data_IF_437268125707
#
_entry.id   IF_437268125707
#
_cell.length_a   1.000
_cell.length_b   1.000
_cell.length_c   1.000
_cell.angle_alpha   90.00
_cell.angle_beta   90.00
_cell.angle_gamma   90.00
#
_symmetry.space_group_name_H-M   'P 1'
#
loop_
_entity.id
_entity.type
_entity.pdbx_description
1 polymer ?
#
# COMPACT_ATOMS: atom_id res chain seq x y z
N UNK A 1 41.29 -43.78 43.07
CA UNK A 1 41.57 -44.06 41.64
C UNK A 1 40.94 -43.02 40.97
N UNK A 2 41.98 -41.76 40.39
CA UNK A 2 41.36 -40.86 39.58
C UNK A 2 41.32 -41.20 38.25
N UNK A 3 39.91 -41.08 37.30
CA UNK A 3 39.40 -41.34 36.29
C UNK A 3 39.89 -40.04 35.52
N UNK A 4 40.53 -39.79 34.58
CA UNK A 4 40.45 -38.36 33.83
C UNK A 4 40.01 -38.33 32.50
N UNK A 5 38.45 -37.92 31.92
CA UNK A 5 38.02 -37.69 31.47
C UNK A 5 38.65 -36.71 30.51
N UNK A 6 38.82 -36.95 29.20
CA UNK A 6 39.27 -35.86 28.28
C UNK A 6 38.88 -36.18 26.72
N UNK A 7 38.29 -34.55 26.28
CA UNK A 7 37.76 -34.16 24.79
C UNK A 7 38.99 -34.46 23.53
N UNK A 8 39.05 -34.85 22.92
CA UNK A 8 40.21 -35.39 21.80
C UNK A 8 40.10 -33.96 21.27
N UNK A 9 40.90 -33.52 20.48
CA UNK A 9 41.39 -32.37 19.73
C UNK A 9 40.32 -32.56 18.13
N UNK A 10 40.21 -34.12 17.98
CA UNK A 10 39.05 -33.60 16.61
C UNK A 10 37.90 -33.62 17.11
N UNK A 11 37.48 -33.65 18.00
CA UNK A 11 35.76 -33.90 18.49
C UNK A 11 35.60 -32.64 19.07
N UNK A 12 36.70 -31.49 19.50
CA UNK A 12 36.17 -30.36 19.79
C UNK A 12 36.54 -30.10 18.26
N UNK A 13 37.37 -30.09 17.51
CA UNK A 13 37.19 -29.22 16.21
C UNK A 13 35.87 -29.53 15.22
N UNK A 14 35.29 -31.12 15.49
CA UNK A 14 33.91 -31.13 15.13
C UNK A 14 32.61 -30.53 15.87
N UNK A 15 32.78 -30.51 17.56
CA UNK A 15 32.07 -29.42 17.59
C UNK A 15 32.19 -28.21 17.25
N UNK A 16 32.90 -27.12 17.26
CA UNK A 16 33.05 -25.79 16.63
C UNK A 16 32.71 -25.72 15.34
N UNK A 17 32.91 -26.76 14.34
CA UNK A 17 32.36 -26.56 13.15
C UNK A 17 30.97 -26.75 12.84
N UNK A 18 30.05 -28.20 13.92
CA UNK A 18 28.90 -28.19 13.76
C UNK A 18 28.00 -26.80 14.27
N UNK A 19 28.82 -26.27 15.65
CA UNK A 19 28.12 -24.74 15.97
C UNK A 19 28.39 -23.99 15.26
N UNK A 20 28.87 -23.84 13.92
CA UNK A 20 29.37 -22.86 13.38
C UNK A 20 28.25 -23.00 12.20
N UNK A 21 28.39 -24.27 11.59
CA UNK A 21 27.27 -24.19 10.47
C UNK A 21 25.51 -24.07 11.17
N UNK A 22 25.80 -24.51 12.66
CA UNK A 22 24.09 -24.34 13.35
C UNK A 22 23.89 -22.91 13.03
N UNK A 23 24.36 -22.19 13.24
CA UNK A 23 24.69 -20.65 12.85
C UNK A 23 24.60 -20.12 11.84
N UNK A 24 24.93 -20.83 10.68
CA UNK A 24 24.58 -19.84 9.61
C UNK A 24 23.83 -20.64 8.86
N UNK A 25 22.76 -21.76 9.54
CA UNK A 25 21.41 -22.13 9.26
C UNK A 25 20.60 -21.30 10.09
N UNK A 26 21.14 -20.88 10.89
CA UNK A 26 19.81 -20.56 11.97
C UNK A 26 19.68 -18.60 10.82
N UNK A 27 20.73 -18.19 10.85
CA UNK A 27 20.70 -17.06 9.84
C UNK A 27 19.73 -17.18 8.78
N UNK A 28 20.13 -17.87 7.87
CA UNK A 28 19.30 -18.45 6.84
C UNK A 28 18.00 -18.47 6.80
N UNK A 29 17.78 -18.97 8.30
CA UNK A 29 16.48 -19.68 8.63
C UNK A 29 15.72 -18.03 9.35
N UNK A 30 16.58 -17.31 9.98
CA UNK A 30 15.48 -16.00 9.79
C UNK A 30 15.33 -14.91 8.76
N UNK A 31 16.55 -15.07 7.70
CA UNK A 31 16.13 -14.27 6.80
C UNK A 31 14.92 -14.73 6.01
N UNK A 32 14.56 -16.42 5.65
CA UNK A 32 13.52 -16.83 5.01
C UNK A 32 11.88 -16.39 5.96
N UNK A 33 12.25 -16.61 7.36
CA UNK A 33 10.81 -16.02 8.40
C UNK A 33 10.86 -14.83 7.93
N UNK A 34 11.38 -13.97 7.80
CA UNK A 34 11.62 -12.28 7.64
C UNK A 34 10.82 -12.21 5.92
N UNK A 35 11.33 -13.10 5.15
CA UNK A 35 10.94 -13.06 3.50
C UNK A 35 9.20 -13.49 3.76
N UNK A 36 8.93 -14.44 4.34
CA UNK A 36 8.09 -15.30 4.18
C UNK A 36 6.52 -13.76 5.10
N UNK A 37 7.33 -13.73 6.07
CA UNK A 37 6.23 -13.13 6.60
C UNK A 37 6.01 -11.44 6.12
N UNK A 38 6.88 -11.03 5.36
CA UNK A 38 7.07 -9.48 4.58
C UNK A 38 6.00 -9.91 3.32
N UNK A 39 5.92 -10.92 2.90
CA UNK A 39 4.92 -11.51 2.14
C UNK A 39 3.53 -11.87 2.00
N UNK A 40 3.19 -12.51 3.28
CA UNK A 40 1.99 -12.40 4.17
C UNK A 40 1.16 -11.08 4.24
N UNK A 41 2.22 -10.08 5.03
CA UNK A 41 2.07 -8.48 5.58
C UNK A 41 1.63 -8.15 4.18
N UNK A 42 2.90 -8.03 3.03
CA UNK A 42 1.99 -7.39 1.27
C UNK A 42 0.41 -7.49 1.29
N UNK A 43 0.20 -8.77 1.36
CA UNK A 43 -1.36 -9.40 1.60
C UNK A 43 -1.83 -9.08 2.65
N UNK A 44 -1.92 -8.59 3.90
CA UNK A 44 -2.51 -8.48 4.65
C UNK A 44 -2.86 -6.49 4.62
N UNK A 45 -1.81 -5.89 4.07
CA UNK A 45 -2.08 -5.06 4.19
C UNK A 45 -2.43 -4.35 2.74
N UNK A 46 -2.88 -4.97 2.02
CA UNK A 46 -3.53 -5.14 0.48
C UNK A 46 -5.12 -5.15 0.76
N UNK A 47 -5.26 -6.03 1.88
CA UNK A 47 -6.57 -6.93 2.15
C UNK A 47 -7.27 -5.62 3.12
N UNK A 48 -6.41 -5.32 3.79
CA UNK A 48 -6.91 -4.06 5.20
C UNK A 48 -7.18 -2.65 4.72
N UNK A 49 -6.05 -2.24 3.48
CA UNK A 49 -6.43 -0.84 2.40
C UNK A 49 -7.65 -1.26 1.45
N UNK A 50 -7.85 -2.04 1.22
CA UNK A 50 -8.65 -2.22 0.14
C UNK A 50 -10.30 -2.47 0.70
N UNK A 51 -10.12 -2.81 2.58
CA UNK A 51 -11.79 -2.96 2.97
C UNK A 51 -12.09 -1.76 3.90
N UNK A 52 -11.10 -0.69 4.14
CA UNK A 52 -11.21 0.94 4.49
C UNK A 52 -11.39 2.20 3.27
N UNK A 53 -10.19 2.05 2.07
CA UNK A 53 -10.75 2.52 0.86
C UNK A 53 -11.56 2.36 0.19
N UNK A 54 -12.68 3.50 -0.23
CA UNK A 54 -13.42 3.26 -0.73
C UNK A 54 -13.34 3.86 -2.79
N UNK A 55 -11.73 2.94 -2.89
CA UNK A 55 -11.32 3.61 -4.52
C UNK A 55 -12.08 2.06 -5.23
N UNK A 56 -12.67 2.74 -6.92
CA UNK A 56 -12.85 2.43 -7.36
C UNK A 56 -12.29 1.69 -8.81
N UNK A 57 -11.17 1.88 -8.90
CA UNK A 57 -10.14 1.21 -10.41
C UNK A 57 -9.32 0.16 -9.14
N UNK A 58 -8.49 0.45 -7.82
CA UNK A 58 -7.52 0.03 -7.66
C UNK A 58 -7.47 -1.89 -7.10
N UNK A 59 -8.66 -2.15 -6.15
CA UNK A 59 -9.30 -3.49 -5.32
C UNK A 59 -8.17 -3.75 -4.93
N UNK A 60 -8.33 -5.15 -4.64
CA UNK A 60 -7.00 -5.84 -3.70
C UNK A 60 -5.62 -6.40 -4.47
N UNK A 61 -5.73 -6.37 -5.95
CA UNK A 61 -4.74 -6.66 -6.92
C UNK A 61 -3.91 -5.49 -6.82
N UNK A 62 -4.56 -4.35 -7.50
CA UNK A 62 -3.91 -2.76 -7.19
C UNK A 62 -3.47 -2.71 -6.38
N UNK A 63 -3.94 -2.45 -4.95
CA UNK A 63 -2.94 -2.01 -3.35
C UNK A 63 -1.79 -3.64 -3.73
N UNK A 64 -1.97 -4.60 -4.17
CA UNK A 64 -0.74 -5.70 -3.82
C UNK A 64 0.10 -5.27 -5.26
N UNK A 65 -0.16 -5.10 -6.22
CA UNK A 65 1.07 -4.90 -7.16
C UNK A 65 1.31 -3.04 -6.54
N UNK A 66 1.12 -2.33 -5.71
CA UNK A 66 1.55 -0.94 -5.59
C UNK A 66 2.76 -1.38 -4.37
N UNK A 67 2.95 -2.49 -4.02
CA UNK A 67 3.64 -2.83 -3.20
C UNK A 67 4.99 -3.52 -3.90
N UNK A 68 6.08 -3.52 -3.50
CA UNK A 68 7.41 -4.46 -3.92
C UNK A 68 7.98 -4.61 -2.62
N UNK A 69 7.89 -5.94 -2.32
CA UNK A 69 9.06 -6.76 -1.08
C UNK A 69 10.50 -6.38 -1.56
N UNK A 70 11.80 -5.87 -0.76
CA UNK A 70 13.10 -5.85 -1.09
C UNK A 70 13.30 -7.43 0.40
N UNK A 71 13.89 -8.28 -0.51
CA UNK A 71 13.70 -9.63 0.63
C UNK A 71 15.22 -9.27 1.18
N UNK A 72 14.51 -10.17 2.66
CA UNK A 72 16.11 -10.10 3.67
C UNK A 72 17.08 -11.01 3.03
N UNK A 73 18.21 -10.96 3.43
CA UNK A 73 19.28 -11.96 3.59
C UNK A 73 20.12 -12.65 4.95
N UNK A 74 20.60 -13.45 4.51
CA UNK A 74 21.06 -14.19 5.87
C UNK A 74 21.85 -13.41 7.14
N UNK A 75 22.43 -12.19 6.39
CA UNK A 75 23.54 -11.45 7.03
C UNK A 75 22.46 -10.15 7.44
N UNK A 76 21.80 -10.25 6.63
CA UNK A 76 20.73 -8.82 7.27
C UNK A 76 19.19 -9.42 7.24
N UNK A 77 18.42 -9.71 8.37
CA UNK A 77 16.92 -10.29 8.04
C UNK A 77 15.97 -9.34 8.39
N UNK A 78 16.44 -8.38 7.35
CA UNK A 78 15.64 -6.86 7.44
C UNK A 78 14.70 -7.36 5.81
N UNK A 79 13.37 -7.07 5.84
CA UNK A 79 12.95 -6.99 4.52
C UNK A 79 12.17 -5.79 4.64
N UNK A 80 12.12 -5.00 3.48
CA UNK A 80 11.64 -3.79 3.42
C UNK A 80 10.04 -3.74 2.36
N UNK A 81 8.90 -3.72 2.78
CA UNK A 81 7.77 -3.17 1.72
C UNK A 81 7.50 -2.00 1.45
N UNK A 82 8.19 -1.67 0.32
CA UNK A 82 7.80 -0.14 -0.84
C UNK A 82 7.17 -0.62 -1.55
N UNK A 83 6.59 1.41 -1.33
CA UNK A 83 4.89 1.16 -2.03
C UNK A 83 6.20 2.64 -2.79
N UNK A 84 5.40 2.82 -4.07
CA UNK A 84 5.35 4.16 -5.36
C UNK A 84 4.22 4.33 -5.63
N UNK A 85 3.51 5.64 -5.33
CA UNK A 85 2.57 5.70 -6.38
C UNK A 85 2.44 7.81 -6.29
N UNK A 86 2.43 8.10 -7.65
CA UNK A 86 1.79 9.37 -7.37
C UNK A 86 0.42 10.77 -6.62
N UNK A 87 0.32 11.40 -6.81
CA UNK A 87 -1.02 11.79 -6.63
C UNK A 87 -2.13 11.47 -7.00
N UNK A 88 -3.12 10.85 -5.85
CA UNK A 88 -4.00 10.00 -6.38
C UNK A 88 -5.22 10.99 -7.04
N UNK A 89 -6.16 11.35 -8.57
CA UNK A 89 -6.92 11.75 -8.48
C UNK A 89 -8.40 11.41 -7.85
N UNK A 90 -9.28 11.96 -7.31
CA UNK A 90 -10.30 12.01 -6.41
C UNK A 90 -11.71 11.21 -6.96
N UNK A 91 -11.27 11.01 -8.62
CA UNK A 91 -12.25 10.51 -9.30
C UNK A 91 -11.85 9.18 -9.09
N UNK A 92 -10.72 8.31 -8.41
CA UNK A 92 -10.38 7.02 -8.47
C UNK A 92 -11.28 6.36 -7.45
N UNK A 93 -11.82 7.47 -6.38
CA UNK A 93 -12.53 6.94 -5.38
C UNK A 93 -14.12 7.36 -5.06
N UNK A 94 -14.97 6.58 -4.99
CA UNK A 94 -16.21 6.61 -4.89
C UNK A 94 -16.76 8.04 -5.33
N UNK A 95 -17.79 8.43 -6.28
CA UNK A 95 -17.84 9.49 -6.29
C UNK A 95 -19.00 9.96 -6.46
N UNK A 96 -19.94 10.56 -6.99
CA UNK A 96 -21.58 10.66 -7.00
C UNK A 96 -22.12 12.11 -7.47
N UNK A 97 -22.96 11.85 -8.58
CA UNK A 97 -22.82 11.44 -9.76
C UNK A 97 -21.61 11.13 -10.01
N UNK A 98 -21.28 9.71 -10.97
CA UNK A 98 -20.12 9.00 -10.95
C UNK A 98 -20.43 9.58 -13.35
N UNK A 99 -21.09 9.96 -13.25
CA UNK A 99 -21.10 10.87 -14.68
C UNK A 99 -21.07 12.25 -14.88
N UNK A 100 -20.69 12.86 -15.54
CA UNK A 100 -20.96 14.51 -15.88
C UNK A 100 -22.67 14.94 -16.39
N UNK A 101 -23.24 13.81 -17.05
CA UNK A 101 -24.80 13.89 -16.88
C UNK A 101 -25.46 12.78 -15.98
N UNK A 102 -26.89 12.83 -15.86
CA UNK A 102 -27.84 12.19 -15.47
C UNK A 102 -28.41 11.21 -17.02
N UNK A 103 -29.06 10.13 -16.56
CA UNK A 103 -29.75 9.73 -17.61
C UNK A 103 -30.55 9.92 -18.00
N UNK A 104 -31.48 11.62 -17.74
CA UNK A 104 -32.04 11.93 -18.37
C UNK A 104 -31.83 13.27 -19.33
N UNK A 105 -30.59 13.55 -19.57
CA UNK A 105 -29.61 14.32 -20.28
C UNK A 105 -29.32 15.68 -19.25
N UNK A 106 -29.73 16.08 -17.72
CA UNK A 106 -29.32 16.60 -16.98
C UNK A 106 -28.03 17.01 -16.33
N UNK A 107 -27.75 17.59 -16.41
CA UNK A 107 -26.22 18.51 -15.32
C UNK A 107 -26.58 18.51 -13.74
N UNK A 108 -25.90 17.16 -13.11
CA UNK A 108 -25.77 16.97 -11.78
C UNK A 108 -25.87 18.62 -11.02
N UNK A 109 -26.62 19.06 -10.04
CA UNK A 109 -26.30 19.80 -9.43
C UNK A 109 -24.92 20.47 -8.28
N UNK A 110 -24.85 18.92 -8.02
CA UNK A 110 -23.81 18.68 -6.69
C UNK A 110 -23.00 17.93 -7.10
N UNK A 111 -21.73 17.77 -6.93
CA UNK A 111 -20.96 16.43 -6.81
C UNK A 111 -20.69 15.84 -5.40
N UNK A 112 -20.69 14.54 -5.16
CA UNK A 112 -19.89 14.43 -3.94
C UNK A 112 -18.61 13.10 -3.99
N UNK A 113 -17.96 13.35 -3.39
CA UNK A 113 -16.92 12.66 -3.05
C UNK A 113 -16.64 11.42 -1.48
N UNK A 114 -16.46 10.50 -1.21
CA UNK A 114 -15.33 10.36 -0.32
C UNK A 114 -14.63 9.32 -0.29
N UNK A 115 -13.32 9.21 0.61
CA UNK A 115 -12.25 8.86 0.07
C UNK A 115 -12.40 6.84 1.54
N UNK A 116 -12.74 6.93 2.25
CA UNK A 116 -13.12 5.78 3.07
C UNK A 116 -14.38 5.59 2.94
N UNK A 117 -14.42 4.49 3.34
CA UNK A 117 -15.71 3.55 2.97
C UNK A 117 -16.54 3.86 4.41
N UNK A 118 -16.05 4.43 5.16
CA UNK A 118 -16.98 4.74 6.79
C UNK A 118 -17.47 5.85 6.77
N UNK A 119 -16.43 6.83 6.02
CA UNK A 119 -17.27 8.16 6.18
C UNK A 119 -18.29 8.70 5.09
N UNK A 120 -18.63 9.96 5.81
CA UNK A 120 -19.89 10.34 4.94
C UNK A 120 -19.27 11.08 3.49
N UNK A 121 -20.32 11.10 2.76
CA UNK A 121 -19.97 11.79 0.95
C UNK A 121 -19.60 13.39 1.56
N UNK A 122 -18.90 13.97 1.09
CA UNK A 122 -18.72 15.51 1.11
C UNK A 122 -18.91 16.19 -0.13
N UNK A 123 -19.34 16.76 -0.15
CA UNK A 123 -19.77 17.94 -1.31
C UNK A 123 -18.76 18.61 -1.51
N UNK A 124 -18.46 18.33 -3.22
CA UNK A 124 -17.47 19.06 -3.95
C UNK A 124 -17.44 20.51 -4.02
N UNK A 125 -16.64 20.97 -3.10
CA UNK A 125 -17.02 22.72 -3.31
C UNK A 125 -16.01 23.33 -2.46
N UNK A 126 -15.27 24.14 -3.66
CA UNK A 126 -14.27 24.89 -2.63
C UNK A 126 -14.82 26.45 -2.82
N UNK A 127 -14.87 27.03 -2.00
CA UNK A 127 -15.86 28.55 -1.91
C UNK A 127 -17.15 28.72 -2.54
N UNK A 128 -17.32 29.14 -3.45
CA UNK A 128 -18.26 29.36 -4.06
C UNK A 128 -18.33 28.26 -5.78
N UNK A 129 -16.79 27.66 -6.17
CA UNK A 129 -16.49 26.56 -7.03
C UNK A 129 -17.11 25.10 -6.68
N UNK A 130 -17.95 24.49 -7.57
CA UNK A 130 -18.87 23.41 -7.25
C UNK A 130 -17.43 22.89 -8.90
N UNK A 131 -17.47 21.71 -7.63
CA UNK A 131 -16.69 20.62 -8.88
C UNK A 131 -17.67 20.03 -9.82
N UNK A 132 -16.97 19.00 -10.70
CA UNK A 132 -18.16 18.64 -11.70
C UNK A 132 -17.07 17.56 -12.26
N UNK A 133 -17.61 16.48 -12.72
CA UNK A 133 -16.80 15.26 -13.76
C UNK A 133 -16.67 15.84 -14.99
N UNK A 134 -16.03 15.90 -15.76
CA UNK A 134 -15.74 16.05 -17.39
C UNK A 134 -14.87 14.59 -17.94
N UNK A 135 -15.30 14.57 -18.98
CA UNK A 135 -14.18 13.86 -19.98
C UNK A 135 -13.73 15.17 -20.75
N UNK A 136 -12.55 14.59 -20.40
CA UNK A 136 -11.34 15.23 -21.75
C UNK A 136 -10.98 14.60 -23.20
N UNK A 137 -10.22 15.11 -23.89
CA UNK A 137 -10.24 15.15 -25.25
C UNK A 137 -9.41 13.86 -25.32
N UNK A 138 -8.67 13.86 -24.36
CA UNK A 138 -7.93 12.14 -24.51
C UNK A 138 -8.66 10.69 -23.47
N UNK A 139 -9.96 11.00 -23.16
CA UNK A 139 -10.91 10.18 -23.40
C UNK A 139 -10.55 9.74 -21.52
N UNK A 140 -9.73 10.96 -21.20
CA UNK A 140 -9.18 10.85 -19.84
C UNK A 140 -10.72 11.38 -18.55
N UNK A 141 -11.32 11.00 -17.65
CA UNK A 141 -12.22 11.19 -17.27
C UNK A 141 -12.28 11.76 -15.70
N UNK A 142 -12.30 12.79 -15.24
CA UNK A 142 -12.14 13.39 -13.86
C UNK A 142 -12.82 14.23 -13.31
N UNK A 143 -12.60 14.27 -11.96
CA UNK A 143 -13.32 15.83 -11.10
C UNK A 143 -12.52 16.82 -11.23
N UNK A 144 -13.01 17.78 -11.69
CA UNK A 144 -12.34 19.17 -11.85
C UNK A 144 -13.02 20.20 -11.21
N UNK A 145 -12.40 21.26 -10.71
CA UNK A 145 -12.92 22.60 -10.22
C UNK A 145 -12.37 23.18 -11.60
N UNK A 146 -12.81 24.83 -11.27
CA UNK A 146 -12.58 25.94 -12.32
C UNK A 146 -11.81 26.74 -11.29
N UNK A 147 -10.51 26.85 -11.61
CA UNK A 147 -9.11 28.26 -11.50
C UNK A 147 -9.94 29.66 -11.73
N UNK A 148 -10.42 30.22 -11.11
CA UNK A 148 -10.82 31.20 -11.40
C UNK A 148 -10.05 32.62 -11.79
N UNK A 149 -9.84 33.28 -12.48
CA UNK A 149 -8.95 34.25 -12.84
C UNK A 149 -7.80 33.74 -14.05
N UNK A 150 -7.83 32.15 -14.21
CA UNK A 150 -6.52 31.25 -15.21
C UNK A 150 -7.88 30.98 -16.45
N UNK A 151 -6.81 31.25 -17.49
CA UNK A 151 -7.16 30.77 -18.58
C UNK A 151 -7.06 29.00 -19.25
N UNK A 152 -7.79 28.59 -19.82
CA UNK A 152 -6.78 27.25 -20.28
C UNK A 152 -6.05 27.79 -21.65
N UNK A 153 -4.88 27.35 -21.47
CA UNK A 153 -3.58 27.87 -22.59
C UNK A 153 -3.38 27.12 -23.72
N UNK A 154 -4.90 26.72 -24.05
CA UNK A 154 -5.54 26.41 -25.80
C UNK A 154 -6.41 27.31 -26.36
N UNK A 155 -7.17 27.67 -25.16
CA UNK A 155 -8.30 28.51 -25.38
C UNK A 155 -7.51 30.28 -26.32
N UNK A 156 -7.58 30.72 -26.97
CA UNK A 156 -7.90 32.29 -27.60
C UNK A 156 -8.75 32.63 -27.22
N UNK A 157 -8.61 34.26 -26.89
CA UNK A 157 -9.84 35.06 -27.20
C UNK A 157 -10.09 36.80 -26.17
N UNK A 158 -10.22 37.29 -26.09
CA UNK A 158 -10.74 38.84 -25.10
C UNK A 158 -11.52 38.08 -23.96
N UNK A 159 -11.16 38.51 -22.93
CA UNK A 159 -11.48 38.16 -21.64
C UNK A 159 -11.46 36.61 -21.21
N UNK A 160 -11.86 37.02 -19.95
CA UNK A 160 -12.28 35.24 -19.65
C UNK A 160 -13.31 34.98 -18.68
N UNK A 161 -14.17 34.08 -19.82
CA UNK A 161 -15.47 33.32 -19.51
C UNK A 161 -15.42 31.90 -18.78
N UNK A 162 -16.46 31.46 -18.20
CA UNK A 162 -16.87 30.29 -17.96
C UNK A 162 -16.33 29.02 -18.71
N UNK A 163 -16.58 29.50 -19.83
CA UNK A 163 -16.00 28.61 -20.85
C UNK A 163 -14.50 28.18 -21.30
N UNK A 164 -13.69 28.82 -21.13
CA UNK A 164 -12.31 28.76 -21.36
C UNK A 164 -11.84 29.08 -19.55
N UNK A 165 -12.18 29.24 -19.09
CA UNK A 165 -11.76 28.94 -17.33
C UNK A 165 -10.73 27.79 -17.60
N UNK A 166 -9.75 27.83 -16.93
CA UNK A 166 -8.73 26.67 -16.35
C UNK A 166 -9.63 25.38 -15.33
N UNK A 167 -8.92 24.11 -15.93
CA UNK A 167 -9.99 23.19 -14.27
C UNK A 167 -8.22 22.90 -14.27
N UNK A 168 -8.82 22.67 -12.90
CA UNK A 168 -8.18 21.87 -12.16
C UNK A 168 -8.92 20.19 -11.50
N UNK A 169 -7.88 19.46 -11.63
CA UNK A 169 -8.29 17.92 -11.17
C UNK A 169 -8.22 17.77 -9.61
N UNK A 170 -9.00 17.35 -8.85
CA UNK A 170 -9.31 17.40 -7.66
C UNK A 170 -8.36 15.83 -7.23
N UNK A 171 -7.00 16.26 -6.42
CA UNK A 171 -6.43 14.76 -5.82
C UNK A 171 -7.04 14.40 -4.51
N UNK A 172 -7.15 13.53 -3.82
CA UNK A 172 -6.96 12.54 -2.74
C UNK A 172 -5.72 11.98 -2.36
N UNK A 173 -5.39 11.00 -0.97
CA UNK A 173 -4.55 10.21 -1.08
C UNK A 173 -3.86 9.43 -1.69
N UNK A 174 -2.59 9.43 -1.71
CA UNK A 174 -1.90 8.60 -2.75
C UNK A 174 -1.76 7.22 -1.97
N UNK A 175 -1.30 5.98 -2.78
CA UNK A 175 -1.56 4.91 -2.40
C UNK A 175 -0.50 4.52 -1.12
N UNK A 176 0.68 4.81 -1.20
CA UNK A 176 1.52 4.60 0.01
C UNK A 176 1.12 5.57 1.44
N UNK A 177 0.30 6.30 1.45
CA UNK A 177 -0.21 6.70 2.54
C UNK A 177 -1.52 5.71 2.90
N UNK A 178 -2.29 5.41 2.26
CA UNK A 178 -3.25 4.64 2.36
C UNK A 178 -2.85 3.01 2.76
N UNK A 179 -1.42 2.84 2.70
CA UNK A 179 -0.74 0.97 3.06
C UNK A 179 -0.10 1.93 4.39
N UNK A 180 0.49 2.86 4.43
CA UNK A 180 1.09 3.16 5.51
C UNK A 180 0.53 3.93 6.66
N UNK A 181 -0.48 4.76 6.38
CA UNK A 181 -1.42 5.51 7.57
C UNK A 181 -2.13 4.29 8.29
N UNK A 182 -2.79 5.23 8.84
CA UNK A 182 -3.20 4.80 9.86
C UNK A 182 -4.85 3.71 9.80
N UNK A 183 -5.47 3.65 8.52
CA UNK A 183 -6.65 2.99 8.27
C UNK A 183 -5.67 1.20 7.33
N UNK A 184 -4.07 2.30 6.67
CA UNK A 184 -3.62 0.70 6.33
C UNK A 184 -3.19 -0.22 7.48
N UNK A 185 -1.94 0.30 7.68
CA UNK A 185 -0.63 -0.78 8.40
C UNK A 185 -0.96 -0.44 10.08
N UNK A 186 -1.66 0.69 10.95
CA UNK A 186 -2.02 0.31 12.32
C UNK A 186 -2.76 -0.86 12.05
N UNK A 187 -3.82 -0.67 11.23
CA UNK A 187 -5.08 -1.87 11.87
C UNK A 187 -4.76 -2.98 10.67
N UNK A 188 -3.56 -3.17 10.35
CA UNK A 188 -3.04 -4.77 10.21
C UNK A 188 -1.73 -5.07 10.69
N UNK A 189 -1.34 -3.82 11.57
CA UNK A 189 0.10 -4.49 12.17
C UNK A 189 -0.15 -5.64 13.42
N UNK A 190 -1.01 -5.83 14.39
CA UNK A 190 -1.30 -6.80 14.92
C UNK A 190 -1.54 -8.19 14.27
N UNK A 191 -1.71 -8.28 13.47
CA UNK A 191 -2.13 -9.35 12.55
C UNK A 191 -0.33 -9.22 11.87
N UNK A 192 0.33 -8.60 11.17
CA UNK A 192 1.24 -8.70 10.89
C UNK A 192 2.19 -9.58 11.81
N UNK A 193 2.66 -8.91 13.20
CA UNK A 193 3.01 -9.48 14.13
C UNK A 193 2.39 -11.16 14.68
N UNK A 194 1.36 -11.42 14.77
CA UNK A 194 1.20 -12.77 15.16
C UNK A 194 1.86 -13.71 14.09
N UNK A 195 1.44 -13.06 12.62
CA UNK A 195 2.29 -13.98 11.38
C UNK A 195 3.77 -14.10 11.43
N UNK A 196 4.07 -12.63 12.03
CA UNK A 196 5.77 -13.02 12.50
C UNK A 196 6.47 -14.38 13.12
N UNK A 197 5.35 -14.32 14.52
CA UNK A 197 5.49 -15.08 15.60
C UNK A 197 5.73 -16.37 15.22
N UNK A 198 4.26 -16.69 14.87
CA UNK A 198 4.00 -18.32 14.14
C UNK A 198 5.07 -18.72 13.29
N UNK A 199 5.70 -17.88 12.37
CA UNK A 199 6.51 -17.86 11.26
C UNK A 199 7.80 -18.31 11.75
N UNK A 200 8.18 -17.78 12.79
CA UNK A 200 9.46 -17.95 13.64
C UNK A 200 9.33 -18.86 14.54
N UNK A 201 8.18 -19.36 15.20
CA UNK A 201 7.55 -20.90 16.07
C UNK A 201 8.05 -22.24 15.18
N UNK A 202 7.47 -22.30 13.55
CA UNK A 202 7.99 -22.81 12.63
C UNK A 202 9.28 -22.99 12.02
N UNK A 203 10.00 -22.16 12.56
CA UNK A 203 11.31 -22.43 11.91
C UNK A 203 12.12 -22.51 12.77
N UNK A 204 11.89 -22.44 14.29
CA UNK A 204 12.78 -22.99 14.91
C UNK A 204 12.35 -24.50 15.52
N UNK A 205 10.94 -25.09 15.45
CA UNK A 205 10.50 -26.31 15.27
C UNK A 205 11.65 -27.24 13.93
N UNK A 206 11.78 -26.37 13.09
CA UNK A 206 12.55 -27.07 12.15
C UNK A 206 13.61 -27.49 12.14
N UNK A 207 14.46 -25.82 13.09
CA UNK A 207 15.86 -26.68 13.02
C UNK A 207 15.68 -27.46 13.93
N UNK A 208 15.40 -27.34 15.23
CA UNK A 208 14.83 -28.08 16.74
C UNK A 208 15.14 -29.56 16.23
N UNK A 209 14.33 -29.67 14.90
CA UNK A 209 13.26 -31.19 14.24
C UNK A 209 13.88 -31.79 13.33
N UNK A 210 15.48 -30.58 12.68
CA UNK A 210 16.08 -31.76 11.74
C UNK A 210 17.43 -32.25 12.52
N UNK A 211 17.41 -32.67 13.48
CA UNK A 211 18.54 -33.07 14.69
C UNK A 211 17.95 -34.43 14.67
N UNK A 212 17.01 -35.21 14.07
CA UNK A 212 16.52 -36.34 14.52
C UNK A 212 16.45 -37.09 12.94
#
# INVERSE_FOLDING_TARGET
>A
MDIEVRVDENDWRRLEHTLKYLGEDADKGLAKVVNKTAKEAKKLLAKQSNSEYATTDLGLRGFNNAMKVKTATGKNPVAEIISKDGSRELYKFKVSPKTATRKNGRRPRTFKAKVLKSSSFKKMQTADIKAFVTTFKSGHTTLVERTPGKRMRNRRGKGITKHNMALKALYAVPVPNMLAGEHGYLKASSMIDDVLQKNIDVEIEKLLGSER
#
